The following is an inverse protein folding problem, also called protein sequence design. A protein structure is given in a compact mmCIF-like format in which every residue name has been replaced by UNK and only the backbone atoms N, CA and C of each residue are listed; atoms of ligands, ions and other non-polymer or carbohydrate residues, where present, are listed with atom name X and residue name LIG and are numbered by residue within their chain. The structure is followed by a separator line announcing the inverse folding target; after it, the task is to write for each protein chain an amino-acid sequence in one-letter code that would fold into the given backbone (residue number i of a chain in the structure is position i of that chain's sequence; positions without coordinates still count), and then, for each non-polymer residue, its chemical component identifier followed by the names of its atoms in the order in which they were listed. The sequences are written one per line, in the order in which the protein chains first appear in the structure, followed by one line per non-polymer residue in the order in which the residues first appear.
data_IF_158556843770
#
_entry.id   IF_158556843770
#
_cell.length_a   1.000
_cell.length_b   1.000
_cell.length_c   1.000
_cell.angle_alpha   90.00
_cell.angle_beta   90.00
_cell.angle_gamma   90.00
#
_symmetry.space_group_name_H-M   'P 1'
#
loop_
_entity.id
_entity.type
_entity.pdbx_description
1 polymer ?
#
# COMPACT_ATOMS: atom_id res chain seq x y z
N UNK A 1 11.63 -6.47 6.14
CA UNK A 1 12.84 -6.41 5.39
C UNK A 1 14.20 -6.47 5.61
N UNK A 2 14.74 -6.20 6.94
CA UNK A 2 15.79 -6.47 8.01
C UNK A 2 16.38 -7.74 7.90
N UNK A 3 15.44 -8.47 8.19
CA UNK A 3 15.17 -9.96 8.42
C UNK A 3 15.51 -10.51 7.13
N UNK A 4 14.80 -10.42 6.05
CA UNK A 4 14.66 -10.82 4.71
C UNK A 4 16.41 -10.59 4.29
N UNK A 5 16.72 -9.38 4.56
CA UNK A 5 18.06 -9.19 4.39
C UNK A 5 19.61 -9.77 4.39
N UNK A 6 18.99 -10.28 6.34
CA UNK A 6 20.32 -10.94 7.60
C UNK A 6 19.68 -12.71 6.59
N UNK A 7 19.32 -13.11 6.29
CA UNK A 7 18.60 -14.36 5.23
C UNK A 7 19.81 -14.30 4.82
N UNK A 8 18.96 -13.69 3.91
CA UNK A 8 20.28 -13.49 2.12
C UNK A 8 21.11 -13.79 2.39
N UNK A 9 21.85 -12.28 2.99
CA UNK A 9 23.45 -12.55 3.38
C UNK A 9 23.90 -13.65 3.93
N UNK A 10 23.12 -14.66 4.41
CA UNK A 10 23.56 -15.82 5.35
C UNK A 10 23.35 -17.11 4.25
N UNK A 11 22.62 -17.20 3.51
CA UNK A 11 22.05 -18.14 2.69
C UNK A 11 22.25 -17.60 1.34
N UNK A 12 23.08 -16.98 -0.09
CA UNK A 12 23.39 -16.42 -0.74
C UNK A 12 23.32 -17.09 -2.27
N UNK A 13 22.98 -18.19 -2.17
CA UNK A 13 23.01 -19.06 -2.99
C UNK A 13 21.63 -19.96 -2.95
N UNK A 14 20.53 -18.34 -2.02
CA UNK A 14 19.30 -19.39 -1.73
C UNK A 14 18.54 -19.27 -3.37
N UNK A 15 17.54 -20.09 -3.69
CA UNK A 15 17.15 -20.49 -4.92
C UNK A 15 15.62 -19.27 -4.55
N UNK A 16 15.63 -19.18 -3.24
CA UNK A 16 14.32 -18.44 -2.97
C UNK A 16 14.56 -16.88 -3.13
N UNK A 17 15.95 -16.16 -3.28
CA UNK A 17 15.87 -14.91 -3.53
C UNK A 17 15.53 -14.18 -4.86
N UNK A 18 14.88 -14.84 -5.63
CA UNK A 18 14.54 -13.98 -6.74
C UNK A 18 13.08 -14.60 -6.56
N UNK A 19 12.26 -15.46 -5.73
CA UNK A 19 10.72 -15.09 -5.15
C UNK A 19 10.86 -14.28 -4.02
N UNK A 20 11.11 -13.89 -3.48
CA UNK A 20 11.56 -12.89 -2.24
C UNK A 20 11.06 -11.12 -2.99
N UNK A 21 12.28 -11.46 -3.88
CA UNK A 21 11.81 -9.86 -4.82
C UNK A 21 10.73 -9.58 -4.47
N UNK A 22 9.77 -10.55 -5.31
CA UNK A 22 8.04 -10.49 -6.10
C UNK A 22 7.28 -10.45 -4.97
N UNK A 23 7.40 -10.68 -3.72
CA UNK A 23 6.28 -10.83 -2.46
C UNK A 23 6.70 -9.50 -1.94
N UNK A 24 5.91 -8.40 -2.03
CA UNK A 24 5.45 -7.39 -1.26
C UNK A 24 4.51 -7.91 -0.51
N UNK A 25 3.45 -8.35 -0.45
CA UNK A 25 2.22 -8.58 0.35
C UNK A 25 2.30 -10.02 0.80
N UNK A 26 2.02 -10.53 2.33
CA UNK A 26 1.64 -12.05 2.79
C UNK A 26 0.42 -12.48 2.02
N UNK A 27 0.50 -13.65 1.72
CA UNK A 27 -0.63 -14.45 1.02
C UNK A 27 -2.24 -14.76 1.73
N UNK A 28 -2.11 -14.14 3.17
CA UNK A 28 -2.66 -14.39 4.01
C UNK A 28 -3.32 -12.82 4.48
N UNK A 29 -4.48 -12.25 4.13
CA UNK A 29 -4.95 -10.97 4.57
C UNK A 29 -5.51 -10.69 6.36
N UNK A 30 -5.15 -11.90 7.35
CA UNK A 30 -5.30 -11.63 8.52
C UNK A 30 -4.03 -11.50 9.04
N UNK A 31 -2.80 -12.24 8.39
CA UNK A 31 -1.22 -12.14 8.62
C UNK A 31 -1.04 -10.52 8.11
N UNK A 32 -1.60 -10.24 7.16
CA UNK A 32 -1.38 -8.71 6.94
C UNK A 32 -1.85 -7.65 7.95
N UNK A 33 -3.26 -7.88 8.48
CA UNK A 33 -3.78 -7.01 8.95
C UNK A 33 -3.15 -7.16 10.91
N UNK A 34 -2.50 -8.31 10.68
CA UNK A 34 -1.70 -8.13 12.10
C UNK A 34 -0.40 -7.45 11.76
N UNK A 35 0.11 -7.78 11.04
CA UNK A 35 1.72 -7.00 10.58
C UNK A 35 1.47 -5.64 10.17
N UNK A 36 0.51 -5.03 9.38
CA UNK A 36 -0.11 -3.42 9.49
C UNK A 36 -0.45 -3.06 10.55
N UNK A 37 -1.66 -3.50 11.52
CA UNK A 37 -2.19 -3.03 12.60
C UNK A 37 -2.53 -3.31 13.71
N UNK A 38 -1.84 -4.24 13.76
CA UNK A 38 -1.19 -5.31 15.00
C UNK A 38 -2.60 -5.94 15.60
N UNK A 39 -1.99 -7.04 16.58
CA UNK A 39 -3.53 -7.78 17.21
C UNK A 39 -4.33 -6.66 17.63
N UNK A 40 -4.77 -5.25 17.50
CA UNK A 40 -5.57 -4.93 18.09
C UNK A 40 -6.51 -4.46 16.77
N UNK A 41 -5.93 -4.39 15.75
CA UNK A 41 -6.23 -4.07 15.04
C UNK A 41 -7.20 -5.22 13.60
N UNK A 42 -6.79 -6.51 13.93
CA UNK A 42 -7.10 -7.87 13.87
C UNK A 42 -8.36 -7.79 14.59
N UNK A 43 -8.25 -8.10 16.02
CA UNK A 43 -9.43 -8.13 16.79
C UNK A 43 -10.90 -6.58 16.27
N UNK A 44 -10.30 -5.76 16.29
CA UNK A 44 -11.38 -4.91 15.79
C UNK A 44 -12.07 -5.11 14.85
N UNK A 45 -11.70 -5.58 13.49
CA UNK A 45 -11.81 -5.91 12.06
C UNK A 45 -12.96 -7.24 12.22
N UNK A 46 -12.46 -8.47 13.17
CA UNK A 46 -12.89 -9.40 13.19
C UNK A 46 -14.59 -9.24 14.23
N UNK A 47 -14.30 -8.66 15.08
CA UNK A 47 -15.51 -7.79 15.81
C UNK A 47 -16.63 -7.25 14.81
N UNK A 48 -15.90 -6.19 14.28
CA UNK A 48 -16.89 -5.34 13.12
C UNK A 48 -17.10 -6.55 12.34
N UNK A 49 -16.78 -7.47 11.55
CA UNK A 49 -17.25 -8.61 10.99
C UNK A 49 -18.61 -9.45 11.29
N UNK A 50 -17.79 -9.72 12.93
CA UNK A 50 -18.83 -11.11 13.64
C UNK A 50 -19.80 -10.27 13.98
N UNK A 51 -20.38 -9.05 14.31
CA UNK A 51 -21.05 -8.53 14.45
C UNK A 51 -22.31 -8.57 13.97
N UNK A 52 -23.04 -8.34 13.05
CA UNK A 52 -23.78 -8.54 11.87
C UNK A 52 -23.82 -9.97 11.78
N UNK A 53 -22.93 -10.76 11.62
CA UNK A 53 -23.17 -12.43 11.26
C UNK A 53 -24.20 -12.67 12.37
N UNK A 54 -23.65 -12.67 13.50
CA UNK A 54 -23.77 -12.95 14.56
C UNK A 54 -25.53 -12.45 15.28
N UNK A 55 -25.72 -11.11 14.57
CA UNK A 55 -27.10 -10.37 15.15
C UNK A 55 -27.72 -11.24 13.96
N UNK A 56 -27.33 -11.68 12.99
CA UNK A 56 -28.64 -12.00 11.38
C UNK A 56 -29.04 -13.58 11.95
N UNK A 57 -28.17 -14.38 12.97
CA UNK A 57 -28.18 -15.76 13.60
C UNK A 57 -30.39 -16.31 14.09
N UNK A 58 -30.72 -15.08 14.20
CA UNK A 58 -32.37 -15.02 14.49
C UNK A 58 -33.77 -14.77 13.46
N UNK A 59 -32.99 -14.40 12.24
CA UNK A 59 -33.51 -14.43 11.10
C UNK A 59 -33.75 -15.88 10.43
N UNK A 60 -35.06 -15.67 9.14
CA UNK A 60 -34.96 -17.47 8.60
C UNK A 60 -33.75 -17.71 7.78
N UNK A 61 -33.37 -18.43 8.16
CA UNK A 61 -32.64 -19.10 7.20
C UNK A 61 -32.32 -19.51 5.37
N UNK A 62 -33.40 -19.43 4.92
CA UNK A 62 -33.60 -19.25 3.48
C UNK A 62 -33.66 -18.16 3.04
N UNK A 63 -34.03 -17.04 3.81
CA UNK A 63 -33.80 -15.53 2.79
C UNK A 63 -32.45 -15.01 2.92
N UNK A 64 -31.79 -15.27 4.08
CA UNK A 64 -30.12 -15.10 4.45
C UNK A 64 -28.92 -15.78 3.93
N UNK A 65 -29.33 -17.49 3.33
CA UNK A 65 -28.62 -18.24 3.02
C UNK A 65 -27.54 -17.71 2.00
N UNK A 66 -27.79 -16.91 1.08
CA UNK A 66 -26.67 -16.82 -0.58
C UNK A 66 -25.74 -15.68 0.34
N UNK A 67 -26.32 -14.48 0.93
CA UNK A 67 -25.44 -13.75 1.65
C UNK A 67 -24.51 -14.03 2.55
N UNK A 68 -24.98 -14.94 3.79
CA UNK A 68 -24.44 -15.65 4.76
C UNK A 68 -22.96 -16.75 3.56
N UNK A 69 -23.50 -17.62 2.81
CA UNK A 69 -22.42 -17.99 1.90
C UNK A 69 -21.66 -17.32 1.31
N UNK A 70 -22.19 -16.11 0.83
CA UNK A 70 -21.32 -15.05 -0.19
C UNK A 70 -19.82 -14.55 0.68
N UNK A 71 -20.48 -14.01 2.14
CA UNK A 71 -19.95 -13.52 3.06
C UNK A 71 -18.30 -14.72 3.56
N UNK A 72 -18.92 -16.35 3.59
CA UNK A 72 -18.04 -16.94 4.13
C UNK A 72 -17.01 -17.33 2.94
N UNK A 73 -17.73 -17.51 1.56
CA UNK A 73 -16.75 -17.42 0.41
C UNK A 73 -15.98 -16.42 0.71
N UNK A 74 -16.01 -15.21 0.57
CA UNK A 74 -14.78 -13.88 0.71
C UNK A 74 -13.95 -14.60 1.92
N UNK A 75 -14.76 -15.07 3.30
CA UNK A 75 -13.39 -15.43 4.22
C UNK A 75 -12.74 -16.43 4.19
N UNK A 76 -12.98 -17.50 3.14
CA UNK A 76 -12.40 -18.40 2.95
C UNK A 76 -11.16 -18.06 2.23
N UNK A 77 -12.02 -16.83 0.77
CA UNK A 77 -10.65 -16.99 0.01
C UNK A 77 -9.65 -16.17 0.81
N UNK A 78 -10.02 -15.26 1.57
CA UNK A 78 -9.04 -14.24 2.77
C UNK A 78 -8.21 -15.03 3.37
N UNK A 79 -7.67 -16.76 3.72
CA UNK A 79 -7.02 -17.21 4.13
C UNK A 79 -5.94 -17.31 3.14
N UNK A 80 -6.00 -17.26 1.87
CA UNK A 80 -5.30 -18.19 0.84
C UNK A 80 -4.80 -16.96 -0.34
N UNK A 81 -5.07 -15.62 -0.15
CA UNK A 81 -5.13 -14.78 -0.87
C UNK A 81 -5.76 -13.58 0.10
N UNK A 82 -5.55 -12.29 -0.86
CA UNK A 82 -5.62 -11.09 -0.47
C UNK A 82 -6.82 -9.90 -1.30
N UNK A 83 -8.51 -10.91 -0.80
CA UNK A 83 -8.83 -10.35 -1.71
C UNK A 83 -9.46 -8.58 -1.37
N UNK A 84 -8.97 -8.44 0.12
CA UNK A 84 -9.38 -6.77 0.32
C UNK A 84 -8.25 -5.82 0.13
N UNK A 85 -7.55 -6.06 -1.38
CA UNK A 85 -6.27 -5.75 -1.88
C UNK A 85 -7.87 -4.83 -3.78
N UNK A 86 -8.59 -5.40 -3.83
CA UNK A 86 -9.29 -5.25 -4.55
C UNK A 86 -11.23 -4.23 -3.59
N UNK A 87 -10.54 -2.92 -4.60
CA UNK A 87 -12.11 -2.25 -3.98
C UNK A 87 -13.26 -2.65 -4.31
N UNK A 88 -13.57 -3.71 -5.40
CA UNK A 88 -15.08 -4.16 -5.91
C UNK A 88 -15.06 -5.31 -4.52
N UNK A 89 -14.18 -6.19 -4.41
CA UNK A 89 -14.39 -7.14 -3.03
C UNK A 89 -14.54 -6.50 -1.96
N UNK A 90 -14.05 -5.36 -1.50
CA UNK A 90 -14.52 -4.53 -0.29
C UNK A 90 -15.96 -3.76 -0.28
N UNK A 91 -16.24 -3.35 -1.09
CA UNK A 91 -17.46 -2.93 -1.42
C UNK A 91 -18.39 -3.92 -1.45
N UNK A 92 -18.05 -5.18 -2.20
CA UNK A 92 -19.10 -6.42 -2.02
C UNK A 92 -18.88 -6.67 -0.82
N UNK A 93 -18.32 -7.08 0.22
CA UNK A 93 -18.20 -7.16 1.81
C UNK A 93 -19.10 -6.15 2.09
N UNK A 94 -19.09 -5.64 2.27
CA UNK A 94 -19.64 -4.07 3.13
C UNK A 94 -20.74 -3.89 2.98
N UNK A 95 -21.25 -4.51 1.41
CA UNK A 95 -22.99 -4.26 1.15
C UNK A 95 -23.10 -5.69 1.38
N UNK A 96 -23.02 -6.66 1.51
CA UNK A 96 -23.08 -7.81 1.92
C UNK A 96 -23.62 -7.64 3.71
N UNK A 97 -23.04 -7.56 4.44
CA UNK A 97 -22.82 -7.28 5.79
C UNK A 97 -23.91 -6.18 6.25
N UNK A 98 -24.38 -4.73 5.15
CA UNK A 98 -24.73 -3.87 5.35
C UNK A 98 -26.25 -4.31 5.10
N UNK A 99 -26.51 -5.45 4.06
CA UNK A 99 -28.12 -6.18 4.09
C UNK A 99 -28.23 -7.23 4.98
N UNK A 100 -27.15 -7.81 5.72
CA UNK A 100 -27.60 -8.67 6.79
C UNK A 100 -27.90 -7.79 7.83
N UNK A 101 -27.47 -6.83 8.35
CA UNK A 101 -28.36 -5.56 9.40
C UNK A 101 -29.71 -4.88 9.17
N UNK A 102 -29.44 -4.95 7.76
CA UNK A 102 -31.29 -3.89 7.28
C UNK A 102 -32.31 -4.92 7.52
N UNK A 103 -31.99 -6.34 7.17
CA UNK A 103 -32.86 -7.39 7.22
C UNK A 103 -33.27 -7.58 8.59
N UNK A 104 -32.99 -6.89 9.84
CA UNK A 104 -32.73 -7.33 10.88
C UNK A 104 -34.22 -5.95 11.04
N UNK A 105 -35.47 -6.60 11.14
CA UNK A 105 -36.97 -6.15 11.41
C UNK A 105 -36.64 -5.50 12.85
N UNK A 106 -36.25 -4.01 12.58
CA UNK A 106 -36.75 -3.40 14.05
C UNK A 106 -37.58 -3.62 15.31
N UNK A 107 -36.53 -4.12 16.07
CA UNK A 107 -36.98 -3.95 17.82
C UNK A 107 -36.18 -2.53 17.58
N UNK A 108 -36.98 -1.58 17.70
CA UNK A 108 -36.97 -0.08 17.91
C UNK A 108 -35.61 -0.18 19.26
N UNK A 109 -34.39 -0.32 18.49
CA UNK A 109 -33.25 0.79 19.67
C UNK A 109 -33.39 2.19 19.15
N UNK A 110 -33.96 2.42 20.79
CA UNK A 110 -34.07 4.27 20.53
C UNK A 110 -32.92 5.13 20.35
N UNK A 111 -31.72 4.28 20.12
CA UNK A 111 -30.83 4.88 19.75
C UNK A 111 -30.67 5.02 18.70
N UNK A 112 -30.74 3.91 17.57
CA UNK A 112 -30.89 4.36 15.69
C UNK A 112 -32.16 5.19 15.15
N UNK A 113 -32.71 5.57 16.51
CA UNK A 113 -33.87 6.39 16.08
C UNK A 113 -33.23 7.74 15.94
N UNK A 114 -31.86 8.36 16.69
CA UNK A 114 -31.26 9.59 17.37
C UNK A 114 -30.74 10.39 15.89
N UNK A 115 -31.64 11.53 16.05
CA UNK A 115 -31.77 12.31 14.69
C UNK A 115 -29.85 12.87 14.73
N UNK A 116 -29.39 12.94 15.74
CA UNK A 116 -28.16 13.31 15.60
C UNK A 116 -27.03 12.71 16.07
N UNK A 117 -27.54 11.28 15.91
CA UNK A 117 -26.33 10.42 15.51
C UNK A 117 -26.65 9.78 14.09
N UNK A 118 -27.38 10.03 13.77
CA UNK A 118 -27.48 10.02 11.87
C UNK A 118 -27.13 10.96 11.16
N UNK A 119 -27.00 12.41 11.53
CA UNK A 119 -26.82 13.73 11.32
C UNK A 119 -24.77 13.20 11.20
N UNK A 120 -24.45 13.01 12.26
CA UNK A 120 -22.95 13.34 12.50
C UNK A 120 -22.49 12.17 11.69
N UNK A 121 -22.95 10.53 12.00
CA UNK A 121 -22.77 9.58 10.99
C UNK A 121 -22.75 10.29 9.20
N UNK A 122 -23.64 10.50 9.23
CA UNK A 122 -23.39 11.09 7.67
C UNK A 122 -22.58 12.35 7.25
N UNK A 123 -22.43 13.21 7.90
CA UNK A 123 -21.39 14.47 7.78
C UNK A 123 -19.89 13.62 8.03
N UNK A 124 -19.50 12.45 8.85
CA UNK A 124 -18.34 11.95 8.72
C UNK A 124 -18.28 11.40 7.37
N UNK A 125 -18.84 10.15 6.82
CA UNK A 125 -19.07 9.60 5.70
C UNK A 125 -18.87 10.81 5.00
N UNK A 126 -19.46 11.61 4.47
CA UNK A 126 -19.49 12.93 3.69
C UNK A 126 -18.12 13.31 3.52
N UNK A 127 -17.31 13.71 4.79
CA UNK A 127 -16.07 13.99 4.99
C UNK A 127 -14.76 12.64 4.49
N UNK A 128 -15.61 11.65 4.65
CA UNK A 128 -14.69 10.39 4.30
C UNK A 128 -14.34 10.50 2.83
N UNK A 129 -15.49 10.57 2.46
CA UNK A 129 -15.62 10.68 0.75
C UNK A 129 -14.89 11.94 0.02
N UNK A 130 -14.98 13.05 0.61
CA UNK A 130 -14.47 13.79 0.05
C UNK A 130 -12.76 13.87 0.06
N UNK A 131 -12.20 13.39 1.46
CA UNK A 131 -10.94 13.09 1.88
C UNK A 131 -10.13 12.24 0.85
N UNK A 132 -11.34 10.86 0.67
CA UNK A 132 -10.48 9.73 -0.88
C UNK A 132 -10.87 10.35 -1.97
N UNK A 133 -12.52 11.27 -2.11
CA UNK A 133 -12.15 12.02 -3.80
C UNK A 133 -11.09 12.68 -3.84
N UNK A 134 -10.84 13.62 -2.96
CA UNK A 134 -9.22 14.09 -3.21
C UNK A 134 -7.56 13.72 -3.12
N UNK A 135 -7.48 12.68 -2.25
CA UNK A 135 -6.18 12.15 -2.46
C UNK A 135 -6.89 11.03 -4.23
N UNK A 136 -7.95 10.65 -4.37
CA UNK A 136 -7.69 9.76 -5.76
C UNK A 136 -7.31 10.91 -7.12
N UNK A 137 -7.64 12.56 -7.04
CA UNK A 137 -7.56 13.37 -7.81
C UNK A 137 -5.60 13.60 -7.49
N UNK A 138 -5.06 13.73 -6.61
CA UNK A 138 -3.98 14.19 -6.57
C UNK A 138 -2.95 12.77 -7.29
N UNK A 139 -3.32 11.81 -6.94
CA UNK A 139 -3.06 10.50 -7.57
C UNK A 139 -2.84 10.24 -9.20
N UNK A 140 -3.82 10.52 -9.07
CA UNK A 140 -4.24 11.03 -11.05
C UNK A 140 -3.49 11.87 -11.85
N UNK A 141 -3.80 12.86 -11.09
CA UNK A 141 -2.58 14.06 -11.33
C UNK A 141 -1.29 13.39 -11.38
N UNK A 142 -0.38 12.99 -10.45
CA UNK A 142 0.50 12.29 -10.26
C UNK A 142 0.67 10.84 -11.36
N UNK A 143 0.05 10.18 -11.72
CA UNK A 143 -0.26 9.57 -12.75
C UNK A 143 0.06 9.92 -14.35
N UNK A 144 -0.79 11.48 -14.24
CA UNK A 144 -0.83 12.00 -15.62
C UNK A 144 0.83 12.52 -15.97
N UNK A 145 1.54 13.47 -14.91
CA UNK A 145 2.80 13.88 -14.70
C UNK A 145 4.16 12.40 -14.83
N UNK A 146 3.71 11.35 -14.48
CA UNK A 146 4.51 10.04 -14.82
C UNK A 146 4.82 9.65 -15.53
N UNK A 147 3.56 9.50 -16.44
CA UNK A 147 3.66 9.11 -18.06
C UNK A 147 4.02 10.30 -18.68
N UNK A 148 4.37 11.47 -18.82
CA UNK A 148 4.85 12.29 -19.57
C UNK A 148 6.30 12.28 -19.11
N UNK A 149 6.83 12.09 -18.02
CA UNK A 149 8.06 12.18 -17.59
C UNK A 149 8.93 11.00 -18.48
N UNK A 150 8.31 9.80 -18.58
CA UNK A 150 8.58 8.58 -19.13
C UNK A 150 8.48 8.58 -20.77
N UNK A 151 7.96 10.00 -20.99
CA UNK A 151 8.30 10.26 -22.37
C UNK A 151 9.04 11.17 -23.37
N UNK A 152 10.08 11.37 -21.80
CA UNK A 152 11.58 12.16 -21.88
C UNK A 152 11.11 13.99 -21.64
N UNK A 153 10.01 14.22 -20.79
CA UNK A 153 9.31 15.29 -20.66
C UNK A 153 10.03 15.99 -19.37
N UNK A 154 10.48 14.88 -18.50
CA UNK A 154 11.10 14.88 -17.41
C UNK A 154 11.66 16.35 -16.67
N UNK A 155 12.30 17.57 -17.29
CA UNK A 155 12.49 18.74 -16.74
C UNK A 155 11.33 19.50 -16.67
N UNK A 156 10.11 19.34 -17.98
CA UNK A 156 9.04 20.09 -17.96
C UNK A 156 8.07 19.84 -16.71
N UNK A 157 7.98 18.60 -16.13
CA UNK A 157 7.18 17.53 -15.16
C UNK A 157 7.79 18.01 -13.59
N UNK A 158 8.86 18.51 -13.18
CA UNK A 158 9.79 18.44 -12.13
C UNK A 158 8.78 20.07 -11.32
N UNK A 159 8.38 21.08 -11.83
CA UNK A 159 7.69 21.99 -11.00
C UNK A 159 6.26 21.08 -10.77
N UNK A 160 5.58 20.09 -11.61
CA UNK A 160 4.42 19.56 -11.52
C UNK A 160 4.81 18.77 -10.07
N UNK A 161 5.86 17.68 -9.92
CA UNK A 161 6.34 16.89 -8.75
C UNK A 161 6.26 17.98 -7.66
N UNK A 162 7.33 18.64 -7.76
CA UNK A 162 7.21 19.74 -6.86
C UNK A 162 6.29 20.31 -6.16
N UNK A 163 5.09 20.22 -7.17
CA UNK A 163 3.74 21.16 -6.39
C UNK A 163 2.84 19.36 -5.25
N UNK A 164 3.06 18.81 -5.90
CA UNK A 164 2.42 17.66 -5.46
C UNK A 164 2.94 16.85 -4.15
N UNK A 165 4.25 17.19 -4.07
CA UNK A 165 5.34 16.80 -2.53
C UNK A 165 4.77 16.87 -1.63
N UNK A 166 4.27 17.74 -1.76
CA UNK A 166 3.40 18.16 0.49
C UNK A 166 2.29 16.90 0.65
N UNK A 167 1.79 17.19 -0.54
CA UNK A 167 0.31 15.98 -0.60
C UNK A 167 0.50 14.63 -0.22
N UNK A 168 1.57 14.47 -1.02
CA UNK A 168 1.69 12.72 -1.42
C UNK A 168 3.37 12.52 -0.78
N UNK A 169 3.51 13.35 0.14
CA UNK A 169 5.07 12.94 1.09
C UNK A 169 4.77 11.71 1.45
N UNK A 170 3.51 10.66 1.93
CA UNK A 170 3.61 9.88 2.59
C UNK A 170 3.20 8.76 2.12
N UNK A 171 3.23 8.68 0.54
CA UNK A 171 3.35 7.83 -0.78
C UNK A 171 4.56 7.65 -0.92
N UNK A 172 4.98 6.27 -0.82
CA UNK A 172 6.42 5.43 -0.91
C UNK A 172 7.03 5.95 -2.20
N UNK A 173 6.17 4.69 -3.50
CA UNK A 173 5.98 5.26 -4.82
C UNK A 173 6.04 6.23 -5.60
N UNK A 174 5.26 7.79 -5.03
CA UNK A 174 5.22 8.90 -5.43
C UNK A 174 6.97 9.36 -5.41
N UNK A 175 7.52 8.80 -3.61
CA UNK A 175 8.52 9.87 -3.54
C UNK A 175 9.80 8.82 -4.29
N UNK A 176 9.42 7.35 -4.54
CA UNK A 176 10.33 6.85 -5.74
C UNK A 176 10.53 7.58 -6.74
N UNK A 177 9.17 7.59 -7.47
CA UNK A 177 9.23 8.46 -8.98
C UNK A 177 9.85 9.54 -9.01
N UNK A 178 9.41 10.58 -7.97
CA UNK A 178 10.04 11.88 -7.89
C UNK A 178 11.61 11.88 -7.27
N UNK A 179 12.19 11.17 -6.80
CA UNK A 179 13.38 11.16 -6.56
C UNK A 179 13.83 10.47 -7.81
N UNK A 180 13.51 9.55 -8.75
CA UNK A 180 14.36 8.97 -10.17
C UNK A 180 14.36 10.27 -10.62
N UNK A 181 13.05 10.75 -11.16
CA UNK A 181 13.41 11.74 -11.84
C UNK A 181 14.10 12.72 -11.56
N UNK A 182 14.02 13.46 -10.60
CA UNK A 182 15.27 13.99 -9.92
C UNK A 182 16.66 13.98 -10.14
N UNK A 183 17.09 12.72 -10.27
CA UNK A 183 18.73 12.09 -10.64
C UNK A 183 18.59 12.55 -12.06
N UNK A 184 17.50 11.91 -12.99
CA UNK A 184 17.64 11.75 -14.50
C UNK A 184 17.60 13.17 -15.20
N UNK A 185 17.25 14.17 -14.34
CA UNK A 185 17.41 15.57 -14.71
C UNK A 185 18.85 16.37 -14.13
N UNK A 186 19.52 15.52 -13.21
CA UNK A 186 21.24 16.19 -12.78
C UNK A 186 20.69 16.63 -10.97
N UNK A 187 19.79 16.68 -11.22
CA UNK A 187 19.86 17.33 -9.52
C UNK A 187 19.57 16.70 -8.26
N UNK A 188 21.16 15.95 -8.58
CA UNK A 188 21.63 14.35 -7.17
C UNK A 188 21.30 14.86 -5.93
N UNK A 189 21.49 16.15 -5.21
CA UNK A 189 21.31 16.38 -4.02
C UNK A 189 20.06 16.18 -3.67
N UNK A 190 18.90 16.88 -4.56
CA UNK A 190 17.74 16.79 -4.20
C UNK A 190 16.80 15.74 -4.30
N UNK A 191 17.59 14.78 -5.44
CA UNK A 191 17.35 13.03 -5.44
C UNK A 191 17.31 12.70 -4.33
N UNK A 192 18.63 12.71 -3.49
CA UNK A 192 19.05 12.07 -2.08
C UNK A 192 17.99 12.01 -1.38
N UNK A 193 17.64 13.78 -0.73
CA UNK A 193 17.08 14.03 0.18
C UNK A 193 15.70 13.02 -0.08
N UNK A 194 15.16 13.25 -1.25
CA UNK A 194 13.88 12.68 -1.61
C UNK A 194 13.94 11.20 -1.44
N UNK A 195 15.08 10.56 -1.40
CA UNK A 195 15.38 9.29 -1.74
C UNK A 195 15.22 8.62 -0.51
N UNK A 196 15.77 9.34 0.70
CA UNK A 196 16.28 9.52 2.21
C UNK A 196 14.66 9.47 2.87
N UNK A 197 14.35 10.18 2.73
CA UNK A 197 12.72 10.42 2.91
C UNK A 197 11.64 8.58 2.67
N UNK A 198 12.08 8.34 1.34
CA UNK A 198 11.12 7.39 0.41
C UNK A 198 11.92 6.24 1.28
N UNK A 199 13.15 6.11 1.94
CA UNK A 199 13.88 4.88 2.57
C UNK A 199 13.41 4.87 3.80
N UNK A 200 12.56 5.69 4.49
CA UNK A 200 12.29 5.93 6.10
C UNK A 200 10.69 5.12 5.78
N UNK A 201 10.06 4.52 4.66
CA UNK A 201 8.93 4.44 4.87
C UNK A 201 8.82 2.94 3.83
N UNK A 202 9.44 3.02 2.54
CA UNK A 202 10.13 1.96 2.02
C UNK A 202 11.02 1.31 1.56
N UNK A 203 11.98 0.35 1.63
CA UNK A 203 13.75 -0.02 1.90
C UNK A 203 13.52 -1.18 0.80
N UNK A 204 13.79 -0.97 -0.80
CA UNK A 204 14.20 -1.93 -1.74
C UNK A 204 14.93 -1.47 -2.32
N UNK A 205 15.55 -2.74 -3.07
CA UNK A 205 16.65 -2.94 -4.22
C UNK A 205 16.94 -1.81 -4.78
N UNK A 206 15.96 -1.28 -5.81
CA UNK A 206 15.63 -0.33 -6.43
C UNK A 206 15.99 0.89 -6.22
N UNK A 207 15.66 1.84 -5.09
CA UNK A 207 15.60 2.43 -4.35
C UNK A 207 17.59 2.81 -3.79
N UNK A 208 17.81 1.78 -3.24
CA UNK A 208 19.34 1.64 -2.59
C UNK A 208 20.06 1.44 -4.02
N UNK A 209 19.73 1.14 -5.04
CA UNK A 209 20.87 1.45 -6.64
C UNK A 209 20.47 2.87 -7.44
N UNK A 210 18.95 3.65 -6.94
CA UNK A 210 19.03 5.09 -7.26
C UNK A 210 19.97 5.77 -6.55
N UNK A 211 19.97 5.21 -4.99
CA UNK A 211 20.94 6.27 -3.99
C UNK A 211 22.39 6.00 -4.46
N UNK A 212 22.59 4.87 -4.68
CA UNK A 212 23.72 4.44 -5.10
C UNK A 212 24.43 5.25 -6.34
N UNK A 213 23.79 5.16 -7.24
CA UNK A 213 23.73 6.38 -8.58
C UNK A 213 23.70 8.03 -8.30
N UNK A 214 23.20 8.34 -7.54
CA UNK A 214 22.79 9.68 -7.31
C UNK A 214 24.77 9.89 -6.19
N UNK A 215 24.78 8.96 -5.59
CA UNK A 215 26.28 8.86 -4.57
C UNK A 215 27.35 8.92 -5.22
N UNK A 216 27.32 8.30 -6.39
CA UNK A 216 28.09 8.31 -7.38
C UNK A 216 28.27 9.29 -8.27
N UNK A 217 27.31 9.82 -8.62
CA UNK A 217 27.44 10.98 -9.34
C UNK A 217 28.13 12.50 -8.31
N UNK A 218 27.57 12.72 -7.60
CA UNK A 218 28.25 13.44 -6.21
C UNK A 218 29.66 12.98 -5.99
N UNK A 219 30.24 12.32 -6.30
CA UNK A 219 31.81 11.35 -6.38
C UNK A 219 31.74 11.01 -4.58
N UNK A 220 30.52 10.85 -4.26
CA UNK A 220 30.69 9.86 -2.85
C UNK A 220 31.27 8.69 -2.89
N UNK A 221 32.30 8.31 -3.28
CA UNK A 221 32.49 6.51 -3.71
C UNK A 221 32.06 5.77 -2.78
N UNK A 222 32.38 5.81 -1.22
CA UNK A 222 32.49 5.08 0.00
C UNK A 222 30.53 4.61 0.31
N UNK A 223 29.93 5.61 0.15
CA UNK A 223 28.48 5.98 0.03
C UNK A 223 28.17 5.08 -0.66
N UNK A 224 28.48 5.12 -2.03
CA UNK A 224 28.13 4.14 -3.30
C UNK A 224 28.52 3.03 -2.92
N UNK A 225 29.99 2.42 -2.30
CA UNK A 225 29.79 1.54 -1.79
C UNK A 225 29.01 0.73 -0.94
N UNK A 226 28.40 1.49 0.03
CA UNK A 226 27.80 1.01 1.33
C UNK A 226 26.35 0.74 0.62
N UNK A 227 25.89 1.32 -0.15
CA UNK A 227 24.42 1.25 -0.91
C UNK A 227 24.73 0.23 -1.76
N UNK A 228 25.26 0.03 -2.90
CA UNK A 228 25.53 -1.31 -3.59
C UNK A 228 25.20 -2.29 -2.50
N UNK A 229 26.04 -2.44 -1.76
CA UNK A 229 26.26 -3.65 -0.63
C UNK A 229 25.46 -3.86 -0.14
N UNK A 230 23.97 -2.82 0.17
CA UNK A 230 23.04 -2.89 0.81
C UNK A 230 21.95 -3.64 -0.19
N UNK A 231 22.26 -3.05 -1.65
CA UNK A 231 21.22 -3.41 -2.54
C UNK A 231 21.09 -5.01 -2.38
N UNK A 232 22.40 -5.74 -3.08
CA UNK A 232 23.27 -6.78 -2.76
C UNK A 232 22.59 -7.96 -1.74
N UNK A 233 22.77 -7.36 -0.51
CA UNK A 233 22.24 -7.86 0.67
C UNK A 233 20.61 -7.93 0.59
N UNK A 234 20.05 -6.90 0.31
CA UNK A 234 18.75 -7.42 0.41
C UNK A 234 17.53 -7.99 -0.74
N UNK A 235 18.15 -8.58 -1.51
CA UNK A 235 17.81 -9.38 -2.35
C UNK A 235 18.93 -9.61 -3.73
N UNK A 236 19.26 -10.57 -4.38
CA UNK A 236 20.46 -10.73 -5.29
C UNK A 236 19.31 -9.86 -6.56
N UNK A 237 19.62 -8.75 -6.34
CA UNK A 237 19.30 -7.80 -7.51
C UNK A 237 20.34 -8.76 -8.90
N UNK A 238 19.65 -8.61 -9.90
CA UNK A 238 20.61 -8.65 -11.28
C UNK A 238 20.89 -7.43 -11.14
N UNK A 239 22.59 -7.35 -10.44
CA UNK A 239 23.25 -6.73 -10.72
C UNK A 239 23.53 -6.52 -12.73
N UNK A 240 23.12 -5.90 -13.39
CA UNK A 240 23.67 -6.11 -14.41
C UNK A 240 24.48 -5.20 -14.86
N UNK A 241 25.99 -5.28 -14.05
CA UNK A 241 27.20 -4.71 -14.37
C UNK A 241 26.83 -3.70 -15.76
N UNK A 242 27.08 -2.49 -15.35
CA UNK A 242 27.29 -1.40 -16.19
C UNK A 242 28.72 -1.61 -16.17
N UNK A 243 29.12 -2.89 -17.14
CA UNK A 243 30.87 -2.85 -17.53
C UNK A 243 30.89 -1.37 -18.09
N UNK A 244 31.76 -0.51 -18.02
CA UNK A 244 32.12 0.68 -18.76
C UNK A 244 32.75 -0.01 -19.89
N UNK A 245 32.03 0.26 -20.89
CA UNK A 245 32.66 -0.14 -22.34
C UNK A 245 33.65 0.89 -22.39
N UNK A 246 34.97 1.10 -22.90
CA UNK A 246 36.20 1.38 -23.23
C UNK A 246 36.28 1.93 -23.99
#
# INVERSE_FOLDING_TARGET
MNEQAAYFTRYPDSKYANLADNVRESFNEFLKWVVNYGIVGLSLTLLLISVPIWTSRKQKMSELFFIRLSILSIGICAFFSYPFNYPFIQLMAVALLAFLLAERKSQQSSIVNNIWLKGTLSLFTLALLTATAYQAHLEREWHIIAHKSLRGETHQMLPQYKSLYPHLRYNDLFLYNYAAELNVAGYHDESMKIANECNKLWADCDLQMLMADNCLQLQQYCATESYLKKSSGNVPCKIYAVIPVD
#
